data_IF_195346239047
#
_entry.id   IF_195346239047
#
_cell.length_a   1.000
_cell.length_b   1.000
_cell.length_c   1.000
_cell.angle_alpha   90.00
_cell.angle_beta   90.00
_cell.angle_gamma   90.00
#
_symmetry.space_group_name_H-M   'P 1'
#
loop_
_entity.id
_entity.type
_entity.pdbx_description
1 polymer ?
#
# COMPACT_ATOMS: atom_id res chain seq x y z
N UNK A 1 7.33 -4.37 -17.84
CA UNK A 1 5.81 -4.98 -17.22
C UNK A 1 5.17 -3.76 -16.53
N UNK A 2 3.89 -2.81 -17.41
CA UNK A 2 4.04 -1.98 -16.68
C UNK A 2 2.11 -2.44 -16.37
N UNK A 3 1.33 -1.52 -15.64
CA UNK A 3 0.11 -2.11 -15.48
C UNK A 3 0.03 -3.25 -14.03
N UNK A 4 -0.99 -3.58 -13.79
CA UNK A 4 -1.51 -4.64 -12.43
C UNK A 4 -1.02 -5.89 -12.91
N UNK A 5 -0.13 -6.47 -11.84
CA UNK A 5 0.17 -7.99 -12.00
C UNK A 5 0.47 -9.03 -10.56
N UNK A 6 0.45 -10.24 -10.59
CA UNK A 6 0.54 -10.65 -9.13
C UNK A 6 2.12 -11.04 -9.24
N UNK A 7 2.73 -10.83 -8.39
CA UNK A 7 4.40 -11.48 -8.99
C UNK A 7 4.34 -12.32 -7.61
N UNK A 8 5.45 -13.57 -7.96
CA UNK A 8 5.68 -14.45 -7.23
C UNK A 8 6.99 -14.66 -7.33
N UNK A 9 7.50 -15.85 -6.30
CA UNK A 9 8.78 -16.34 -6.17
C UNK A 9 10.09 -15.43 -5.59
N UNK A 10 10.83 -15.27 -6.33
CA UNK A 10 12.09 -14.17 -5.85
C UNK A 10 11.85 -12.49 -6.75
N UNK A 11 10.20 -12.94 -7.41
CA UNK A 11 10.02 -11.34 -8.07
C UNK A 11 9.86 -11.70 -9.35
N UNK A 12 10.04 -13.06 -9.97
CA UNK A 12 10.43 -13.69 -11.33
C UNK A 12 8.92 -14.31 -11.62
N UNK A 13 8.32 -14.73 -11.40
CA UNK A 13 7.12 -15.13 -11.85
C UNK A 13 6.06 -14.20 -11.86
N UNK A 14 5.39 -13.40 -12.52
CA UNK A 14 4.68 -12.07 -13.28
C UNK A 14 3.33 -13.32 -14.19
N UNK A 15 2.11 -12.78 -13.08
CA UNK A 15 1.03 -13.12 -13.89
C UNK A 15 0.14 -11.50 -14.04
N UNK A 16 0.01 -11.53 -15.74
CA UNK A 16 -0.90 -9.93 -15.59
C UNK A 16 -2.31 -9.99 -15.27
N UNK A 17 -2.50 -9.40 -14.69
CA UNK A 17 -3.86 -8.67 -14.35
C UNK A 17 -4.90 -7.38 -14.89
N UNK A 18 -6.28 -7.59 -14.64
CA UNK A 18 -6.92 -6.25 -15.17
C UNK A 18 -6.04 -5.39 -14.66
N UNK A 19 -6.46 -4.10 -15.24
CA UNK A 19 -6.38 -3.01 -14.28
C UNK A 19 -7.04 -2.97 -12.85
N UNK A 20 -6.31 -2.09 -11.87
CA UNK A 20 -7.38 -2.28 -10.56
C UNK A 20 -8.42 -1.21 -10.64
N UNK A 21 -9.75 -1.26 -9.97
CA UNK A 21 -10.79 -0.61 -9.55
C UNK A 21 -10.23 0.78 -9.80
N UNK A 22 -11.07 1.96 -10.11
CA UNK A 22 -10.55 3.14 -10.31
C UNK A 22 -10.36 3.39 -8.50
N UNK A 23 -9.14 4.12 -8.07
CA UNK A 23 -9.27 4.90 -6.85
C UNK A 23 -8.09 5.75 -6.56
N UNK A 24 -8.26 6.89 -5.68
CA UNK A 24 -6.61 7.66 -5.22
C UNK A 24 -6.17 7.26 -4.00
N UNK A 25 -4.63 7.05 -3.91
CA UNK A 25 -3.36 6.69 -3.04
C UNK A 25 -3.20 8.16 -2.19
N UNK A 26 -3.09 8.48 -0.87
CA UNK A 26 -2.39 9.01 -0.67
C UNK A 26 -0.96 8.22 0.14
N UNK A 27 0.05 8.27 0.11
CA UNK A 27 1.05 7.99 0.56
C UNK A 27 1.84 9.23 1.18
N UNK A 28 2.00 8.64 2.27
CA UNK A 28 2.86 9.55 3.84
C UNK A 28 4.28 8.49 3.99
N UNK A 29 5.36 9.29 3.69
CA UNK A 29 6.74 8.70 4.00
C UNK A 29 7.50 9.26 5.12
N UNK A 30 7.67 8.69 6.17
CA UNK A 30 7.91 9.10 7.62
C UNK A 30 9.68 9.22 7.45
N UNK A 31 10.27 10.31 7.66
CA UNK A 31 11.60 10.67 7.76
C UNK A 31 12.67 9.86 7.64
N UNK A 32 12.21 8.69 8.59
CA UNK A 32 13.15 7.45 8.67
C UNK A 32 13.18 6.47 8.11
N UNK A 33 14.10 5.33 7.82
CA UNK A 33 13.69 4.27 7.13
C UNK A 33 13.99 2.59 8.02
N UNK A 34 13.24 1.88 7.84
CA UNK A 34 12.95 0.51 8.48
C UNK A 34 14.15 -0.23 7.65
N UNK A 35 15.03 -0.84 8.44
CA UNK A 35 16.12 -2.03 8.41
C UNK A 35 15.14 -3.56 7.46
N UNK A 36 15.13 -3.42 6.09
CA UNK A 36 15.06 -4.83 5.78
C UNK A 36 15.54 -6.41 6.03
N UNK A 37 16.65 -6.23 6.66
CA UNK A 37 17.27 -7.66 6.96
C UNK A 37 16.51 -7.67 8.44
N UNK A 38 16.55 -6.54 9.17
CA UNK A 38 15.95 -7.11 10.51
C UNK A 38 14.22 -6.94 10.91
N UNK A 39 13.25 -6.51 9.70
CA UNK A 39 12.21 -7.07 9.26
C UNK A 39 11.95 -8.61 8.83
N UNK A 40 12.65 -9.14 8.42
CA UNK A 40 12.11 -10.04 7.76
C UNK A 40 13.27 -11.04 8.81
N UNK A 41 14.06 -11.02 9.59
CA UNK A 41 14.99 -11.59 10.64
C UNK A 41 13.87 -11.44 11.90
N UNK A 42 13.19 -10.52 11.97
CA UNK A 42 11.69 -10.48 12.77
C UNK A 42 10.70 -11.33 12.31
N UNK A 43 10.35 -11.43 11.26
CA UNK A 43 9.13 -12.06 10.56
C UNK A 43 9.79 -13.71 11.19
N UNK A 44 10.89 -13.92 10.79
CA UNK A 44 11.06 -15.63 10.36
C UNK A 44 11.34 -15.98 12.30
N UNK A 45 11.44 -15.07 13.27
CA UNK A 45 11.45 -15.59 14.45
C UNK A 45 10.04 -15.52 15.32
N UNK A 46 9.21 -14.91 15.03
CA UNK A 46 7.74 -14.46 15.40
C UNK A 46 6.87 -14.53 14.80
N UNK A 47 7.17 -14.97 12.98
CA UNK A 47 5.76 -14.58 12.59
C UNK A 47 5.22 -13.45 12.64
N UNK A 48 4.15 -13.81 12.05
CA UNK A 48 2.82 -12.32 11.50
C UNK A 48 1.04 -12.67 12.08
N UNK A 49 0.42 -12.12 12.46
CA UNK A 49 -0.63 -12.05 12.46
C UNK A 49 -1.30 -11.78 11.21
N UNK A 50 -0.93 -11.15 10.35
CA UNK A 50 -1.17 -10.74 9.15
C UNK A 50 -0.85 -11.41 7.63
N UNK A 51 -1.87 -12.13 7.03
CA UNK A 51 -2.01 -13.91 6.40
C UNK A 51 -2.91 -12.25 5.18
N UNK A 52 -2.10 -12.04 4.07
CA UNK A 52 -2.71 -11.07 3.04
C UNK A 52 -3.47 -12.39 2.13
N UNK A 53 -4.46 -12.36 1.39
CA UNK A 53 -5.25 -13.86 0.95
C UNK A 53 -4.99 -12.84 -0.50
N UNK A 54 -3.62 -13.44 -1.60
CA UNK A 54 -3.67 -12.79 -2.80
C UNK A 54 -4.67 -13.49 -3.79
N UNK A 55 -4.85 -14.51 -3.42
CA UNK A 55 -6.14 -15.11 -4.17
C UNK A 55 -7.63 -14.59 -4.07
N UNK A 56 -8.49 -13.85 -3.16
CA UNK A 56 -9.16 -12.90 -2.81
C UNK A 56 -8.59 -11.78 -3.49
N UNK A 57 -7.13 -10.88 -3.57
CA UNK A 57 -7.09 -9.98 -4.23
C UNK A 57 -7.01 -10.20 -5.62
N UNK A 58 -6.69 -11.25 -6.35
CA UNK A 58 -6.92 -11.60 -7.66
C UNK A 58 -8.19 -11.63 -8.00
N UNK A 59 -9.26 -12.10 -7.06
CA UNK A 59 -10.73 -12.40 -7.53
C UNK A 59 -11.16 -11.17 -7.88
N UNK A 60 -11.01 -9.92 -6.44
CA UNK A 60 -11.49 -8.48 -6.63
C UNK A 60 -11.43 -7.72 -7.66
N UNK A 61 -9.93 -7.69 -7.98
CA UNK A 61 -9.01 -7.32 -8.93
C UNK A 61 -9.97 -7.31 -10.59
N UNK A 62 -10.39 -8.84 -10.92
CA UNK A 62 -11.11 -8.93 -11.79
C UNK A 62 -12.53 -9.11 -11.69
N UNK A 63 -13.06 -8.49 -10.70
CA UNK A 63 -14.84 -8.38 -10.71
C UNK A 63 -14.55 -6.97 -10.27
N UNK A 64 -13.55 -5.98 -10.24
CA UNK A 64 -13.55 -4.44 -10.43
C UNK A 64 -14.24 -4.22 -8.81
N UNK A 65 -13.68 -5.06 -7.87
CA UNK A 65 -14.19 -4.78 -6.94
C UNK A 65 -13.47 -4.23 -6.30
N UNK A 66 -13.41 -3.35 -5.23
CA UNK A 66 -11.99 -2.18 -4.43
C UNK A 66 -12.33 -2.58 -2.95
N UNK A 67 -13.72 -2.40 -2.54
CA UNK A 67 -14.17 -3.24 -1.03
C UNK A 67 -13.57 -4.45 -1.03
N UNK A 68 -13.94 -5.42 -1.91
CA UNK A 68 -13.06 -6.97 -1.43
C UNK A 68 -11.66 -6.78 -1.61
N UNK A 69 -11.28 -6.15 -2.62
CA UNK A 69 -9.54 -5.64 -2.87
C UNK A 69 -9.09 -5.04 -1.71
N UNK A 70 -9.61 -3.96 -1.02
CA UNK A 70 -9.45 -3.75 0.29
C UNK A 70 -9.44 -4.01 1.36
N UNK A 71 -10.66 -5.45 1.65
CA UNK A 71 -10.67 -6.50 2.94
C UNK A 71 -9.64 -7.29 2.51
N UNK A 72 -9.31 -8.14 1.44
CA UNK A 72 -8.49 -8.87 1.30
C UNK A 72 -6.08 -8.83 1.29
N UNK A 73 -6.79 -6.96 1.39
CA UNK A 73 -5.36 -6.45 1.26
C UNK A 73 -4.24 -6.31 2.77
N UNK A 74 -3.29 -6.70 2.57
CA UNK A 74 -2.36 -6.50 3.62
C UNK A 74 -0.80 -6.75 3.83
N UNK A 75 -0.01 -6.47 4.65
CA UNK A 75 1.11 -6.58 4.80
C UNK A 75 1.60 -7.54 6.06
N UNK A 76 2.34 -8.85 5.71
CA UNK A 76 2.68 -9.79 6.58
C UNK A 76 4.19 -8.75 7.62
N UNK A 77 4.74 -8.13 6.67
CA UNK A 77 6.01 -7.16 7.04
C UNK A 77 5.94 -6.44 8.44
N UNK A 78 4.07 -5.46 8.81
CA UNK A 78 3.83 -4.39 8.89
C UNK A 78 4.40 -4.93 10.32
N UNK A 79 4.08 -5.91 10.99
CA UNK A 79 4.01 -6.17 12.69
C UNK A 79 5.47 -6.25 12.49
N UNK A 80 6.27 -6.76 11.92
CA UNK A 80 7.62 -6.72 12.62
C UNK A 80 9.00 -5.44 11.38
N UNK A 81 8.23 -4.41 11.30
CA UNK A 81 8.72 -3.65 11.02
C UNK A 81 9.30 -2.81 11.69
N UNK A 82 9.28 -2.60 12.67
CA UNK A 82 9.48 -1.56 13.58
C UNK A 82 9.04 -0.23 13.66
N UNK A 83 8.54 0.39 12.41
CA UNK A 83 7.80 1.28 11.97
C UNK A 83 6.84 2.07 13.09
N UNK A 84 7.48 3.17 13.43
CA UNK A 84 6.71 3.79 14.70
C UNK A 84 5.80 4.77 14.46
N UNK A 85 5.93 5.42 13.23
CA UNK A 85 4.44 5.94 12.41
C UNK A 85 3.39 5.60 12.23
N UNK A 86 3.47 3.87 11.65
CA UNK A 86 2.50 2.79 10.88
C UNK A 86 1.05 3.62 11.09
N UNK A 87 0.76 3.39 12.88
CA UNK A 87 -0.12 3.15 13.62
C UNK A 87 -0.94 4.92 13.20
N UNK A 88 0.14 5.62 13.62
CA UNK A 88 -0.94 7.10 13.56
C UNK A 88 -0.82 7.49 11.99
N UNK A 89 0.08 7.24 11.26
CA UNK A 89 -0.55 7.52 9.57
C UNK A 89 -1.48 6.72 9.17
N UNK A 90 -1.75 5.40 9.93
CA UNK A 90 -3.37 4.26 9.28
C UNK A 90 -4.28 5.04 10.16
N UNK A 91 -4.47 5.63 11.13
CA UNK A 91 -5.58 5.94 11.53
C UNK A 91 -5.97 7.51 11.13
N UNK A 92 -4.93 8.31 11.11
CA UNK A 92 -5.20 9.64 10.43
C UNK A 92 -5.56 9.23 8.75
N UNK A 93 -5.26 8.52 8.01
CA UNK A 93 -5.73 8.23 6.57
C UNK A 93 -7.39 7.64 6.70
N UNK A 94 -7.36 6.95 7.84
CA UNK A 94 -8.41 6.40 7.74
C UNK A 94 -9.52 7.33 8.24
N UNK A 95 -9.20 8.20 9.27
CA UNK A 95 -10.19 9.59 9.39
C UNK A 95 -10.62 10.48 8.74
N UNK A 96 -9.78 10.33 7.53
CA UNK A 96 -10.33 10.82 5.96
C UNK A 96 -10.66 10.29 5.04
N UNK A 97 -11.25 9.11 5.55
CA UNK A 97 -12.19 8.06 4.23
C UNK A 97 -11.27 7.23 3.70
N UNK A 98 -10.22 6.95 4.22
CA UNK A 98 -9.40 6.22 3.22
C UNK A 98 -10.14 4.72 3.43
N UNK A 99 -10.56 4.04 2.80
CA UNK A 99 -11.18 2.26 2.67
C UNK A 99 -10.06 1.48 3.23
N UNK A 100 -8.77 1.37 2.73
CA UNK A 100 -8.07 0.67 3.92
C UNK A 100 -6.45 1.63 3.78
N UNK A 101 -5.88 1.58 4.73
CA UNK A 101 -4.19 2.05 5.16
C UNK A 101 -3.20 0.85 5.86
N UNK A 102 -2.28 1.00 4.88
CA UNK A 102 -1.07 -0.36 4.92
C UNK A 102 0.12 0.45 4.87
N UNK A 103 1.11 -0.15 5.24
CA UNK A 103 2.57 -0.21 5.17
C UNK A 103 2.78 -0.84 3.96
N UNK A 104 3.75 0.00 2.81
CA UNK A 104 4.24 -0.88 1.79
C UNK A 104 5.76 -1.52 2.16
N UNK A 105 5.06 -2.70 1.30
CA UNK A 105 6.44 -3.82 1.22
C UNK A 105 7.16 -3.50 2.39
N UNK A 106 8.70 -2.90 2.41
CA UNK A 106 9.99 -2.67 3.05
C UNK A 106 10.14 -1.42 3.62
N UNK A 107 9.58 -0.65 3.67
CA UNK A 107 9.87 0.87 3.93
C UNK A 107 8.41 1.19 5.21
N UNK A 108 9.06 2.11 5.74
CA UNK A 108 8.18 3.02 6.06
C UNK A 108 6.68 3.67 5.69
N UNK A 109 6.97 3.83 4.95
CA UNK A 109 5.67 4.35 3.64
C UNK A 109 4.87 3.64 3.93
N UNK A 110 3.27 4.43 4.51
CA UNK A 110 2.47 3.99 4.34
C UNK A 110 1.25 4.28 3.68
N UNK A 111 0.51 4.07 3.04
CA UNK A 111 -0.35 4.38 1.86
C UNK A 111 -1.97 4.32 2.62
N UNK A 112 -2.92 5.13 2.01
CA UNK A 112 -4.62 4.75 1.48
C UNK A 112 -5.12 4.70 0.68
N UNK A 113 -6.02 3.90 0.61
CA UNK A 113 -6.55 4.01 -0.66
C UNK A 113 -8.16 4.92 -0.68
N UNK A 114 -8.48 5.16 -1.33
CA UNK A 114 -9.83 6.19 -1.42
C UNK A 114 -10.39 6.04 -2.66
N UNK A 115 -11.70 6.69 -2.61
CA UNK A 115 -12.59 6.45 -3.77
C UNK A 115 -12.32 7.77 -4.81
N UNK A 116 -12.12 8.73 -4.24
CA UNK A 116 -12.34 10.15 -4.83
C UNK A 116 -11.52 11.06 -4.34
N UNK A 117 -11.02 12.01 -5.43
CA UNK A 117 -9.86 12.79 -5.14
C UNK A 117 -9.84 13.56 -3.73
N UNK A 118 -10.95 14.21 -3.55
CA UNK A 118 -11.07 14.81 -2.37
C UNK A 118 -10.72 14.84 -1.37
N UNK A 119 -11.30 13.58 -1.04
CA UNK A 119 -10.97 12.61 0.17
C UNK A 119 -9.35 12.06 0.27
N UNK A 120 -8.54 12.02 -0.76
CA UNK A 120 -7.14 11.79 -0.62
C UNK A 120 -6.12 13.14 -0.64
N UNK A 121 -7.01 13.84 -0.99
CA UNK A 121 -5.96 15.11 -1.10
C UNK A 121 -6.10 16.06 0.25
N UNK A 122 -7.58 16.31 0.67
CA UNK A 122 -7.42 16.03 2.05
C UNK A 122 -7.02 15.20 3.71
N UNK A 123 -6.60 14.16 3.10
CA UNK A 123 -5.91 13.39 4.26
C UNK A 123 -4.37 13.90 3.78
N UNK A 124 -4.10 13.94 2.45
CA UNK A 124 -2.56 14.49 2.12
C UNK A 124 -2.33 15.89 2.68
N UNK A 125 -3.29 17.05 2.87
CA UNK A 125 -2.89 17.65 3.62
C UNK A 125 -3.08 18.14 4.82
N UNK A 126 -3.68 17.01 5.54
CA UNK A 126 -4.05 16.53 7.30
C UNK A 126 -2.40 15.94 7.62
N UNK A 127 -1.68 15.04 6.81
CA UNK A 127 -0.45 14.52 6.63
C UNK A 127 0.07 15.18 6.58
N UNK A 128 0.76 16.38 5.79
CA UNK A 128 1.78 17.25 5.87
C UNK A 128 1.75 17.98 6.64
N UNK A 129 1.09 18.02 7.90
CA UNK A 129 1.01 18.67 8.81
C UNK A 129 1.96 17.72 9.97
N UNK A 130 2.42 16.84 9.85
CA UNK A 130 3.87 16.11 10.32
C UNK A 130 4.84 15.65 9.52
N UNK A 131 4.51 15.08 8.32
CA UNK A 131 5.39 14.05 7.74
C UNK A 131 5.17 15.22 6.13
N UNK A 132 6.54 15.53 6.29
CA UNK A 132 7.51 16.14 4.71
C UNK A 132 7.04 15.52 3.59
N UNK A 133 7.16 14.08 3.79
CA UNK A 133 7.10 13.26 2.26
C UNK A 133 5.78 12.86 2.29
N UNK A 134 4.39 13.60 1.19
CA UNK A 134 3.56 12.74 1.23
C UNK A 134 2.82 13.18 -0.20
N UNK A 135 2.19 12.53 -0.66
CA UNK A 135 2.33 12.58 -2.01
C UNK A 135 0.62 12.15 -2.52
N UNK A 136 0.30 12.30 -3.75
CA UNK A 136 -1.80 12.06 -3.89
C UNK A 136 -1.03 11.04 -5.41
N UNK A 137 -1.53 10.31 -5.73
CA UNK A 137 -1.43 9.22 -6.93
C UNK A 137 -2.67 8.85 -7.42
N UNK A 138 -2.48 8.01 -8.69
CA UNK A 138 -3.73 6.88 -9.11
C UNK A 138 -2.57 6.02 -9.92
N UNK A 139 -3.49 5.03 -9.77
CA UNK A 139 -3.02 3.20 -10.61
C UNK A 139 -2.66 3.96 -11.82
N UNK A 140 -1.42 3.59 -12.73
CA UNK A 140 -1.27 3.68 -13.95
C UNK A 140 -0.91 2.72 -14.60
N UNK A 141 -1.28 2.00 -15.55
CA UNK A 141 -1.74 0.89 -16.66
C UNK A 141 -0.54 1.22 -17.57
N UNK A 142 0.40 2.05 -17.43
CA UNK A 142 1.51 2.57 -18.70
C UNK A 142 2.82 1.77 -18.50
N UNK A 143 2.74 1.32 -17.43
CA UNK A 143 4.21 1.30 -16.44
C UNK A 143 5.21 2.56 -16.92
N UNK A 144 6.64 2.85 -16.45
CA UNK A 144 7.65 3.38 -16.70
C UNK A 144 7.94 4.04 -18.04
N UNK A 145 7.53 5.12 -18.18
CA UNK A 145 7.40 6.20 -19.67
C UNK A 145 9.11 6.85 -19.25
N UNK A 146 9.09 7.29 -20.18
CA UNK A 146 10.81 8.21 -20.35
C UNK A 146 10.32 9.03 -20.46
N UNK A 147 10.17 10.84 -19.90
CA UNK A 147 9.62 11.60 -20.38
C UNK A 147 10.33 12.68 -21.16
N UNK A 148 10.12 12.77 -22.11
CA UNK A 148 11.10 13.55 -22.58
C UNK A 148 10.78 15.23 -22.87
#
# INVERSE_FOLDING_TARGET
MGGTCRVQGVGDLLKALPPVPDCWFTVVMPDYGVSTPEAFAAYDRVGSSIHPDCGAQEAAIRAGDLDALCAAAGNALEECSGAKDTGAIKALLREHGAVTALMTGRRAAVFGIFRDEGAARAAAQAAKRRWKQVYVAQPDCGGARVSR
#
